data_IF_846298187897
#
_entry.id   IF_846298187897
#
_cell.length_a   1.000
_cell.length_b   1.000
_cell.length_c   1.000
_cell.angle_alpha   90.00
_cell.angle_beta   90.00
_cell.angle_gamma   90.00
#
_symmetry.space_group_name_H-M   'P 1'
#
loop_
_entity.id
_entity.type
_entity.pdbx_description
1 polymer ?
#
# COMPACT_ATOMS: atom_id res chain seq x y z
N UNK A 1 -26.89 6.01 -21.93
CA UNK A 1 -25.95 5.20 -20.81
C UNK A 1 -24.73 5.15 -21.33
N UNK A 2 -23.21 4.89 -21.21
CA UNK A 2 -22.44 5.21 -21.54
C UNK A 2 -21.64 3.73 -20.78
N UNK A 3 -21.71 1.95 -22.27
CA UNK A 3 -21.17 1.21 -21.53
C UNK A 3 -19.64 1.36 -21.65
N UNK A 4 -18.96 0.62 -20.40
CA UNK A 4 -17.03 0.93 -19.94
C UNK A 4 -16.72 -0.44 -20.48
N UNK A 5 -17.41 -1.18 -21.54
CA UNK A 5 -16.54 -2.00 -22.19
C UNK A 5 -15.05 -1.95 -22.47
N UNK A 6 -14.00 -2.21 -21.75
CA UNK A 6 -12.82 -2.08 -21.48
C UNK A 6 -12.44 -0.27 -22.04
N UNK A 7 -12.82 0.56 -21.10
CA UNK A 7 -12.85 2.22 -21.39
C UNK A 7 -12.46 2.47 -20.01
N UNK A 8 -12.09 1.31 -18.84
CA UNK A 8 -11.32 1.74 -17.52
C UNK A 8 -10.07 1.37 -17.68
N UNK A 9 -9.11 2.60 -18.29
CA UNK A 9 -7.69 2.27 -18.46
C UNK A 9 -6.95 2.21 -17.33
N UNK A 10 -6.54 1.18 -16.91
CA UNK A 10 -5.63 0.97 -15.94
C UNK A 10 -4.21 0.36 -16.34
N UNK A 11 -3.09 1.13 -16.12
CA UNK A 11 -2.29 0.30 -16.28
C UNK A 11 -1.35 -0.41 -14.85
N UNK A 12 -0.72 -1.76 -15.45
CA UNK A 12 0.21 -2.05 -14.44
C UNK A 12 1.37 -1.56 -14.43
N UNK A 13 1.68 -1.43 -13.37
CA UNK A 13 3.22 -0.25 -12.55
C UNK A 13 3.78 -1.01 -11.57
N UNK A 14 5.07 -1.18 -11.80
CA UNK A 14 5.77 -1.54 -10.59
C UNK A 14 6.35 -0.45 -9.62
N UNK A 15 6.38 -0.24 -8.33
CA UNK A 15 6.84 0.64 -7.63
C UNK A 15 7.87 -0.37 -6.64
N UNK A 16 8.65 0.64 -6.04
CA UNK A 16 9.39 0.16 -5.09
C UNK A 16 8.59 0.16 -3.30
N UNK A 17 8.28 0.09 -2.06
CA UNK A 17 7.73 0.84 -1.14
C UNK A 17 8.65 1.99 -0.42
N UNK A 18 9.93 2.38 -1.49
CA UNK A 18 10.88 3.73 -0.98
C UNK A 18 9.76 4.66 -2.25
N UNK A 19 9.31 4.42 -3.36
CA UNK A 19 9.27 5.26 -4.43
C UNK A 19 7.15 5.50 -3.53
N UNK A 20 6.62 4.41 -3.16
CA UNK A 20 5.54 4.60 -2.41
C UNK A 20 5.48 5.77 -1.50
N UNK A 21 6.50 5.43 -0.57
CA UNK A 21 6.78 6.22 1.00
C UNK A 21 7.26 7.63 0.08
N UNK A 22 7.66 7.98 -0.84
CA UNK A 22 8.14 8.97 -1.27
C UNK A 22 7.13 9.92 -1.80
N UNK A 23 6.20 9.22 -2.75
CA UNK A 23 4.77 9.93 -3.58
C UNK A 23 4.43 10.47 -1.88
N UNK A 24 3.99 9.71 -0.86
CA UNK A 24 3.24 9.95 -0.11
C UNK A 24 3.97 11.20 0.72
N UNK A 25 4.90 11.46 1.26
CA UNK A 25 5.83 11.99 1.86
C UNK A 25 5.65 13.96 1.11
N UNK A 26 5.48 13.75 -0.96
CA UNK A 26 5.69 14.51 -1.62
C UNK A 26 3.99 14.93 -1.89
N UNK A 27 3.17 14.38 -1.55
CA UNK A 27 1.76 14.39 -1.78
C UNK A 27 1.25 14.37 -3.11
N UNK A 28 1.52 12.90 -3.39
CA UNK A 28 1.40 13.18 -4.93
C UNK A 28 0.46 11.66 -4.36
N UNK A 29 0.12 11.18 -3.62
CA UNK A 29 -1.05 10.21 -3.15
C UNK A 29 -1.13 10.48 -1.92
N UNK A 30 -2.70 10.24 -1.90
CA UNK A 30 -3.34 10.39 -0.90
C UNK A 30 -3.87 9.40 -0.37
N UNK A 31 -4.24 8.60 0.63
CA UNK A 31 -5.41 8.01 1.21
C UNK A 31 -6.75 8.59 1.41
N UNK A 32 -7.61 8.34 0.70
CA UNK A 32 -9.15 8.78 0.95
C UNK A 32 -9.70 8.40 2.24
N UNK A 33 -9.29 9.23 3.59
CA UNK A 33 -9.89 9.12 4.85
C UNK A 33 -11.82 8.79 4.80
N UNK A 34 -11.55 7.49 4.14
CA UNK A 34 -13.64 6.87 4.27
C UNK A 34 -13.07 6.22 5.63
N UNK A 35 -14.57 6.07 6.13
CA UNK A 35 -14.74 5.16 7.48
C UNK A 35 -14.15 3.92 7.15
N UNK A 36 -12.72 4.05 7.40
CA UNK A 36 -12.20 2.73 7.44
C UNK A 36 -12.11 1.78 8.87
N UNK A 37 -12.21 0.78 8.77
CA UNK A 37 -11.84 0.18 10.11
C UNK A 37 -10.76 -0.14 9.43
N UNK A 38 -9.86 0.49 10.46
CA UNK A 38 -8.32 0.28 10.46
C UNK A 38 -8.08 -0.79 11.01
N UNK A 39 -6.93 -1.28 10.26
CA UNK A 39 -6.26 -3.18 10.90
C UNK A 39 -6.08 -2.80 12.07
N UNK A 40 -6.06 -3.51 12.91
CA UNK A 40 -5.24 -3.59 14.26
C UNK A 40 -4.19 -3.63 14.20
N UNK A 41 -3.34 -3.35 15.57
CA UNK A 41 -1.80 -3.11 15.49
C UNK A 41 -1.07 -4.93 14.96
N UNK A 42 -1.85 -5.54 15.24
CA UNK A 42 -1.29 -7.22 15.32
C UNK A 42 -1.67 -7.75 13.63
N UNK A 43 -2.71 -7.24 13.22
CA UNK A 43 -2.73 -7.83 11.22
C UNK A 43 -1.76 -6.81 11.03
N UNK A 44 -1.51 -5.12 11.47
CA UNK A 44 -0.34 -4.48 10.79
C UNK A 44 1.13 -5.32 10.88
N UNK A 45 1.40 -5.51 11.80
CA UNK A 45 2.53 -6.48 12.28
C UNK A 45 2.94 -7.94 11.60
N UNK A 46 1.76 -8.36 11.18
CA UNK A 46 1.82 -9.62 10.21
C UNK A 46 1.95 -9.40 8.79
N UNK A 47 1.34 -8.29 8.75
CA UNK A 47 1.57 -7.83 7.02
C UNK A 47 2.66 -7.34 6.54
N UNK A 48 3.50 -6.56 8.19
CA UNK A 48 5.01 -6.17 7.37
C UNK A 48 5.56 -7.37 7.69
N UNK A 49 5.67 -8.81 8.80
CA UNK A 49 6.27 -10.08 8.54
C UNK A 49 6.74 -10.57 7.42
N UNK A 50 5.33 -10.31 6.56
CA UNK A 50 4.88 -10.95 5.08
C UNK A 50 5.76 -10.24 4.49
N UNK A 51 5.94 -9.14 4.60
CA UNK A 51 6.68 -7.92 3.44
C UNK A 51 7.94 -8.44 3.85
N UNK A 52 8.67 -8.59 4.95
CA UNK A 52 9.94 -8.79 4.96
C UNK A 52 10.38 -10.58 4.85
N UNK A 53 9.32 -11.43 4.99
CA UNK A 53 9.43 -13.06 4.74
C UNK A 53 9.51 -13.33 3.02
N UNK A 54 9.37 -12.06 3.00
CA UNK A 54 9.02 -11.73 0.68
C UNK A 54 8.02 -12.90 -0.15
N UNK A 55 7.03 -12.93 1.03
CA UNK A 55 5.55 -13.41 0.72
C UNK A 55 5.14 -12.16 -0.57
N UNK A 56 4.60 -12.76 -1.46
CA UNK A 56 4.47 -11.95 -2.22
C UNK A 56 2.87 -10.94 -1.66
N UNK A 57 2.71 -9.71 -1.99
CA UNK A 57 1.42 -9.33 -1.09
C UNK A 57 0.35 -8.68 -2.37
N UNK A 58 -1.05 -8.64 -2.19
CA UNK A 58 -1.57 -8.51 -3.17
C UNK A 58 -1.35 -6.83 -3.25
N UNK A 59 -2.34 -6.53 -4.40
CA UNK A 59 -1.47 -5.57 -5.49
C UNK A 59 -2.33 -3.86 -5.05
N UNK A 60 -1.69 -3.20 -5.18
CA UNK A 60 -2.62 -2.10 -5.06
C UNK A 60 -3.49 -1.34 -6.20
N UNK A 61 -4.35 -0.14 -5.70
CA UNK A 61 -5.12 0.34 -6.73
C UNK A 61 -4.94 2.02 -6.83
N UNK A 62 -4.91 2.65 -7.43
CA UNK A 62 -5.05 3.89 -7.64
C UNK A 62 -5.70 5.00 -8.71
N UNK A 63 -6.12 5.73 -8.21
CA UNK A 63 -6.91 7.05 -9.27
C UNK A 63 -5.65 7.37 -9.71
N UNK A 64 -5.29 7.54 -10.53
CA UNK A 64 -3.69 8.61 -11.32
C UNK A 64 -4.41 9.64 -12.22
N UNK A 65 -5.33 9.90 -12.64
CA UNK A 65 -6.16 10.73 -13.92
C UNK A 65 -5.94 11.98 -13.43
N UNK A 66 -5.27 12.04 -11.90
CA UNK A 66 -5.01 13.53 -11.82
C UNK A 66 -3.56 13.38 -11.05
N UNK A 67 -2.92 14.68 -11.21
CA UNK A 67 -1.74 15.23 -10.53
C UNK A 67 -0.99 14.45 -9.34
N UNK A 68 -2.43 14.79 -8.46
CA UNK A 68 -2.28 14.04 -7.33
C UNK A 68 -3.16 12.71 -7.15
N UNK A 69 -2.39 11.89 -6.98
CA UNK A 69 -3.31 10.53 -7.40
C UNK A 69 -3.73 10.00 -5.65
N UNK A 70 -4.78 9.20 -5.79
CA UNK A 70 -5.59 8.83 -4.67
C UNK A 70 -5.93 6.93 -4.84
N UNK A 71 -5.36 6.42 -3.15
CA UNK A 71 -5.34 5.18 -3.13
C UNK A 71 -6.97 4.51 -3.46
N UNK A 72 -7.27 4.02 -4.20
CA UNK A 72 -8.60 2.88 -4.48
C UNK A 72 -8.75 1.90 -3.52
N UNK A 73 -7.72 1.08 -3.51
CA UNK A 73 -7.18 -0.02 -2.71
C UNK A 73 -5.93 -0.12 -1.89
N UNK A 74 -5.65 -0.42 -0.92
CA UNK A 74 -4.74 -0.92 -0.43
C UNK A 74 -4.07 0.69 1.15
N UNK A 75 -5.14 1.30 1.37
CA UNK A 75 -4.44 2.29 2.14
C UNK A 75 -4.00 1.89 3.49
N UNK A 76 -4.77 0.63 3.96
CA UNK A 76 -4.27 -0.06 5.16
C UNK A 76 -2.92 -0.40 5.22
N UNK A 77 -2.58 -1.12 4.09
CA UNK A 77 -1.20 -1.77 3.84
C UNK A 77 -0.52 -0.80 3.43
N UNK A 78 -0.47 0.03 2.99
CA UNK A 78 -0.19 1.54 3.00
C UNK A 78 0.38 2.36 4.12
N UNK A 79 -0.79 2.36 5.15
CA UNK A 79 -0.42 2.85 6.39
C UNK A 79 0.37 1.86 7.03
N UNK A 80 0.10 0.47 7.16
CA UNK A 80 1.13 -0.31 8.09
C UNK A 80 2.45 -0.19 7.30
N UNK A 81 3.36 0.16 6.54
CA UNK A 81 4.57 0.15 5.83
C UNK A 81 4.87 1.45 6.39
N UNK A 82 4.14 2.14 5.70
CA UNK A 82 4.65 3.95 6.42
C UNK A 82 4.73 4.24 8.27
N UNK A 83 3.97 3.35 8.92
CA UNK A 83 3.91 3.23 10.48
C UNK A 83 5.18 2.58 10.49
N UNK A 84 5.35 1.01 10.35
CA UNK A 84 6.79 1.05 10.24
C UNK A 84 7.68 1.25 9.75
N UNK A 85 7.86 2.10 8.44
CA UNK A 85 9.13 2.78 8.38
C UNK A 85 9.81 3.80 9.33
N UNK A 86 8.50 4.70 9.85
CA UNK A 86 8.64 5.37 10.95
C UNK A 86 8.91 5.40 12.14
N UNK A 87 8.98 4.12 12.25
CA UNK A 87 9.73 3.49 13.75
C UNK A 87 7.97 3.66 14.83
N UNK A 88 7.01 3.63 14.10
CA UNK A 88 5.64 3.89 15.00
C UNK A 88 5.28 2.38 15.39
N UNK A 89 5.60 1.19 14.90
CA UNK A 89 5.03 -0.18 15.31
C UNK A 89 6.47 -0.91 15.27
N UNK A 90 6.58 -1.41 16.82
CA UNK A 90 7.33 -2.04 17.22
C UNK A 90 7.23 -3.73 16.90
N UNK A 91 7.83 -4.33 16.36
CA UNK A 91 7.52 -6.15 15.49
C UNK A 91 7.68 -6.79 17.09
N UNK A 92 6.81 -7.74 17.25
CA UNK A 92 6.48 -8.51 18.10
C UNK A 92 5.60 -9.46 18.16
N UNK A 93 6.53 -11.09 18.80
CA UNK A 93 5.18 -11.96 18.47
C UNK A 93 5.21 -12.66 16.72
N UNK A 94 6.31 -12.78 16.35
CA UNK A 94 6.63 -12.83 15.08
C UNK A 94 6.22 -14.85 14.48
N UNK A 95 5.56 -14.70 13.46
CA UNK A 95 5.41 -16.49 13.39
C UNK A 95 6.91 -16.83 12.07
N UNK A 96 6.75 -16.01 11.67
CA UNK A 96 7.92 -16.36 10.25
C UNK A 96 9.15 -16.34 10.71
N UNK A 97 8.92 -15.07 11.22
CA UNK A 97 10.63 -14.64 11.40
C UNK A 97 11.34 -15.19 13.21
N UNK A 98 12.54 -14.66 13.46
CA UNK A 98 12.85 -15.58 14.31
C UNK A 98 13.14 -13.87 15.43
N UNK A 99 13.22 -14.00 16.59
CA UNK A 99 13.30 -12.70 17.37
C UNK A 99 14.09 -11.64 17.13
N UNK A 100 15.17 -12.11 16.10
CA UNK A 100 15.95 -10.46 16.02
C UNK A 100 15.78 -10.00 15.10
N UNK A 101 14.27 -10.11 14.71
CA UNK A 101 13.10 -9.36 14.01
C UNK A 101 12.52 -8.31 14.48
N UNK A 102 12.53 -8.17 15.78
CA UNK A 102 11.63 -7.93 16.84
C UNK A 102 12.05 -6.37 17.27
N UNK A 103 11.17 -5.57 17.33
CA UNK A 103 11.42 -4.33 17.21
C UNK A 103 11.23 -3.28 16.40
N UNK A 104 11.97 -1.98 16.29
CA UNK A 104 11.72 -0.54 15.85
C UNK A 104 12.46 -1.43 13.58
N UNK A 105 12.01 -1.05 12.68
CA UNK A 105 12.52 -0.03 11.43
C UNK A 105 13.89 0.01 11.49
N UNK A 106 14.09 0.90 12.43
CA UNK A 106 15.44 1.09 13.00
C UNK A 106 16.45 0.17 13.42
N UNK A 107 15.93 -1.02 14.13
CA UNK A 107 16.81 -1.86 14.63
C UNK A 107 17.32 -3.03 13.93
N UNK A 108 16.69 -3.28 12.66
CA UNK A 108 16.91 -3.74 11.67
C UNK A 108 18.50 -3.71 11.13
N UNK A 109 19.13 -4.37 10.80
CA UNK A 109 20.06 -4.42 9.94
C UNK A 109 20.04 -3.29 8.88
N UNK A 110 21.39 -2.59 8.57
CA UNK A 110 21.07 -1.71 7.40
C UNK A 110 20.40 -2.25 6.01
N UNK A 111 21.01 -3.45 5.76
CA UNK A 111 20.88 -4.31 4.41
C UNK A 111 19.37 -4.78 4.64
N UNK A 112 19.04 -5.23 5.45
CA UNK A 112 17.72 -5.60 5.65
C UNK A 112 16.85 -4.32 5.56
N UNK A 113 17.11 -3.40 6.01
CA UNK A 113 16.06 -2.14 6.00
C UNK A 113 16.50 -1.98 4.61
N UNK A 114 17.36 -1.75 3.43
CA UNK A 114 17.61 -1.47 1.92
C UNK A 114 16.78 -2.76 1.43
N UNK A 115 16.81 -3.67 1.56
CA UNK A 115 15.87 -4.77 0.82
C UNK A 115 14.29 -4.51 1.16
N UNK A 116 14.32 -3.86 2.63
CA UNK A 116 12.45 -3.78 3.07
C UNK A 116 11.73 -2.57 2.21
N UNK A 117 12.73 -1.31 2.09
CA UNK A 117 12.45 -0.34 1.01
C UNK A 117 12.62 -0.51 -0.38
N UNK A 118 12.84 -1.45 -0.84
CA UNK A 118 13.06 -1.90 -2.10
C UNK A 118 12.57 -3.09 -2.44
N UNK A 119 11.55 -3.09 -1.93
CA UNK A 119 10.37 -4.41 -1.93
C UNK A 119 9.96 -4.00 -3.03
N UNK A 120 9.45 -5.05 -4.14
CA UNK A 120 8.57 -4.48 -5.73
C UNK A 120 7.44 -4.15 -5.06
N UNK A 121 6.22 -3.61 -5.53
CA UNK A 121 5.23 -3.51 -5.27
C UNK A 121 4.44 -3.30 -6.60
N UNK A 122 2.94 -4.07 -6.61
CA UNK A 122 2.32 -4.25 -8.35
C UNK A 122 1.52 -2.84 -7.68
N UNK A 123 1.27 -2.05 -8.73
CA UNK A 123 0.32 -1.37 -8.47
C UNK A 123 -0.62 -1.21 -9.74
N UNK A 124 -1.70 -1.07 -10.10
CA UNK A 124 -3.04 -0.69 -10.84
C UNK A 124 -3.38 0.76 -10.77
N UNK A 125 -3.28 1.39 -11.99
CA UNK A 125 -3.09 3.23 -12.16
C UNK A 125 -4.08 3.14 -12.70
N UNK A 126 -5.14 3.86 -12.66
CA UNK A 126 -6.27 4.40 -13.45
C UNK A 126 -5.43 5.34 -14.46
N UNK A 127 -5.68 5.79 -15.48
CA UNK A 127 -5.16 6.69 -16.54
C UNK A 127 -6.25 7.80 -16.74
N UNK A 128 -7.16 7.50 -16.71
CA UNK A 128 -9.29 7.38 -17.28
C UNK A 128 -9.57 8.63 -16.22
N UNK A 129 -10.15 9.87 -16.65
CA UNK A 129 -10.90 10.03 -15.75
C UNK A 129 -12.31 9.74 -16.01
N UNK A 130 -12.93 9.16 -14.95
CA UNK A 130 -14.19 8.78 -14.59
C UNK A 130 -15.31 9.62 -13.52
N UNK A 131 -16.28 9.61 -14.63
CA UNK A 131 -17.38 9.77 -12.85
C UNK A 131 -17.21 9.61 -11.98
N UNK A 132 -17.37 10.56 -10.69
CA UNK A 132 -17.60 10.40 -9.32
C UNK A 132 -18.32 8.71 -9.22
N UNK A 133 -19.37 8.59 -9.81
CA UNK A 133 -20.19 7.29 -9.12
C UNK A 133 -19.62 6.35 -9.67
N UNK A 134 -18.97 6.39 -11.25
CA UNK A 134 -18.43 5.51 -11.51
C UNK A 134 -17.49 4.35 -10.50
N UNK A 135 -16.60 5.32 -10.29
CA UNK A 135 -15.36 5.27 -9.39
C UNK A 135 -15.65 4.79 -8.17
N UNK A 136 -16.96 5.22 -7.15
CA UNK A 136 -17.57 4.93 -6.03
C UNK A 136 -17.29 3.13 -6.55
N UNK A 137 -18.62 2.95 -7.47
CA UNK A 137 -18.71 1.58 -8.00
C UNK A 137 -17.26 0.54 -7.92
N UNK A 138 -16.65 1.04 -9.15
CA UNK A 138 -14.99 0.74 -9.11
C UNK A 138 -14.59 0.35 -7.60
N UNK A 139 -14.84 1.59 -6.57
CA UNK A 139 -13.99 1.33 -4.89
C UNK A 139 -14.93 0.32 -3.95
N UNK A 140 -15.62 -0.19 -4.12
CA UNK A 140 -16.51 -0.88 -3.91
C UNK A 140 -16.14 -2.56 -4.21
N UNK A 141 -16.16 -2.48 -5.23
CA UNK A 141 -15.56 -3.91 -5.77
C UNK A 141 -14.65 -4.46 -5.63
N UNK A 142 -13.47 -3.45 -5.26
CA UNK A 142 -12.06 -3.96 -4.62
C UNK A 142 -12.08 -3.84 -3.31
N UNK A 143 -12.95 -3.35 -2.82
CA UNK A 143 -12.82 -3.21 -1.42
C UNK A 143 -13.88 -4.38 -0.59
N UNK A 144 -14.65 -5.22 -1.61
CA UNK A 144 -15.94 -6.57 -1.29
C UNK A 144 -14.70 -7.54 -0.08
#
# INVERSE_FOLDING_TARGET
MNDIIGSTDFRMQHFTIRELMQRMDDRQLVGKRVQWKLWDEQKQMRFIESVLSGIPIASFYFNGAYPQWTVLDGVERIHAIRRYVYNEIQLRDLELLSREYNGYFSDLLPSVRRRFINTPIMGYVLTTELPKELLNSIFKRLND
#
